data_IF_350295217048
#
_entry.id   IF_350295217048
#
_cell.length_a   1.000
_cell.length_b   1.000
_cell.length_c   1.000
_cell.angle_alpha   90.00
_cell.angle_beta   90.00
_cell.angle_gamma   90.00
#
_symmetry.space_group_name_H-M   'P 1'
#
loop_
_entity.id
_entity.type
_entity.pdbx_description
1 polymer ?
#
# COMPACT_ATOMS: atom_id res chain seq x y z
N UNK A 1 4.25 3.95 -15.60
CA UNK A 1 3.97 3.09 -14.60
C UNK A 1 4.79 4.36 -13.27
N UNK A 2 4.15 4.75 -12.49
CA UNK A 2 4.46 4.96 -11.29
C UNK A 2 5.03 4.07 -10.10
N UNK A 3 5.91 4.17 -9.37
CA UNK A 3 6.59 3.52 -8.23
C UNK A 3 5.73 4.21 -6.83
N UNK A 4 5.01 3.24 -6.27
CA UNK A 4 4.36 3.56 -4.83
C UNK A 4 4.36 2.98 -3.86
N UNK A 5 4.79 3.82 -2.51
CA UNK A 5 5.02 2.57 -1.58
C UNK A 5 3.67 2.73 -0.48
N UNK A 6 3.28 1.40 -0.30
CA UNK A 6 2.28 0.99 0.06
C UNK A 6 2.65 1.09 2.00
N UNK A 7 1.60 1.72 2.93
CA UNK A 7 2.19 1.84 3.97
C UNK A 7 1.01 0.55 4.78
N UNK A 8 1.41 -0.04 6.17
CA UNK A 8 0.07 -0.81 6.19
C UNK A 8 0.44 -1.41 7.76
N UNK A 9 -0.70 -1.82 8.46
CA UNK A 9 -0.11 -2.49 9.88
C UNK A 9 -0.34 -3.95 9.67
N UNK A 10 0.61 -4.99 9.43
CA UNK A 10 0.73 -6.17 9.78
C UNK A 10 -0.42 -6.66 11.11
N UNK A 11 -0.30 -7.80 11.46
CA UNK A 11 -1.00 -8.62 12.60
C UNK A 11 -0.22 -8.45 13.97
N UNK A 12 1.03 -7.71 13.97
CA UNK A 12 1.43 -7.66 15.09
C UNK A 12 1.14 -6.56 15.37
N UNK A 13 0.31 -5.42 14.85
CA UNK A 13 0.00 -3.79 14.56
C UNK A 13 1.59 -2.84 14.14
N UNK A 14 2.56 -4.07 14.08
CA UNK A 14 4.04 -2.87 13.66
C UNK A 14 3.70 -2.24 12.03
N UNK A 15 4.12 -1.21 11.79
CA UNK A 15 4.09 -0.52 10.60
C UNK A 15 5.04 -1.06 9.73
N UNK A 16 4.29 -1.72 8.64
CA UNK A 16 5.37 -2.49 7.69
C UNK A 16 5.25 -1.34 5.72
N UNK A 17 6.05 -1.70 5.28
CA UNK A 17 5.89 -0.74 3.85
C UNK A 17 6.20 -1.64 2.72
N UNK A 18 5.25 -1.91 1.30
CA UNK A 18 6.22 -2.50 0.58
C UNK A 18 6.02 -1.15 -0.87
N UNK A 19 6.81 -1.43 -2.04
CA UNK A 19 6.81 -0.92 -3.08
C UNK A 19 6.17 -1.90 -4.02
N UNK A 20 5.14 -0.97 -4.76
CA UNK A 20 4.61 -1.36 -5.95
C UNK A 20 4.54 -0.52 -7.03
N UNK A 21 4.75 -0.79 -8.52
CA UNK A 21 4.56 0.01 -9.83
C UNK A 21 3.21 -0.64 -10.31
N UNK A 22 2.69 0.75 -10.57
CA UNK A 22 1.47 0.64 -10.79
C UNK A 22 1.06 2.35 -11.47
N UNK A 23 -0.15 2.67 -12.48
CA UNK A 23 -0.43 3.60 -13.11
C UNK A 23 -1.54 4.34 -11.95
N UNK A 24 -2.09 4.06 -10.87
CA UNK A 24 -2.29 4.94 -9.78
C UNK A 24 -2.55 4.48 -8.25
N UNK A 25 -3.04 4.95 -7.56
CA UNK A 25 -2.42 4.48 -6.17
C UNK A 25 -3.78 3.16 -6.04
N UNK A 26 -4.98 2.99 -6.53
CA UNK A 26 -5.64 1.97 -6.46
C UNK A 26 -5.10 1.20 -7.14
N UNK A 27 -4.62 1.22 -8.55
CA UNK A 27 -3.77 -0.05 -8.67
C UNK A 27 -2.57 -0.70 -7.78
N UNK A 28 -2.07 0.24 -7.33
CA UNK A 28 -0.85 -0.13 -5.87
C UNK A 28 -1.54 -0.87 -4.98
N UNK A 29 -2.72 -0.19 -4.23
CA UNK A 29 -3.46 -1.07 -3.58
C UNK A 29 -3.88 -2.32 -3.60
N UNK A 30 -4.13 -2.17 -4.94
CA UNK A 30 -4.80 -3.79 -5.34
C UNK A 30 -3.79 -4.86 -5.31
N UNK A 31 -2.17 -4.23 -5.95
CA UNK A 31 -0.88 -5.13 -5.55
C UNK A 31 -0.75 -5.60 -4.66
N UNK A 32 -0.89 -4.47 -3.62
CA UNK A 32 0.07 -4.76 -2.17
C UNK A 32 -1.53 -5.81 -1.65
N UNK A 33 -2.62 -5.70 -1.53
CA UNK A 33 -3.32 -6.96 -0.73
C UNK A 33 -2.90 -8.06 -1.91
N UNK A 34 -2.48 -8.32 -2.93
CA UNK A 34 -2.23 -9.65 -3.60
C UNK A 34 -1.28 -9.74 -2.97
N UNK A 35 -0.03 -9.06 -3.05
CA UNK A 35 1.04 -9.69 -2.71
C UNK A 35 1.14 -10.13 -1.16
N UNK A 36 0.29 -9.35 -0.60
CA UNK A 36 0.60 -9.66 1.13
C UNK A 36 -0.73 -10.22 1.94
N UNK A 37 -0.46 -11.67 2.17
CA UNK A 37 -1.71 -12.38 2.46
C UNK A 37 -2.49 -11.81 3.23
N UNK A 38 -1.56 -10.74 4.49
CA UNK A 38 -2.58 -10.06 5.37
C UNK A 38 -3.08 -9.12 4.81
N UNK A 39 -2.92 -8.27 3.98
CA UNK A 39 -3.91 -7.28 3.50
C UNK A 39 -5.00 -8.07 2.85
N UNK A 40 -4.61 -9.17 2.10
CA UNK A 40 -6.02 -9.78 1.37
C UNK A 40 -7.02 -9.86 2.41
N UNK A 41 -6.78 -10.16 3.37
CA UNK A 41 -8.24 -10.61 4.53
C UNK A 41 -8.20 -9.31 5.06
N UNK A 42 -7.65 -8.40 5.65
CA UNK A 42 -7.38 -7.12 6.15
C UNK A 42 -7.10 -5.89 5.19
N UNK A 43 -8.10 -5.72 4.27
CA UNK A 43 -7.60 -4.17 3.51
C UNK A 43 -7.42 -2.91 3.80
N UNK A 44 -8.40 -2.64 4.93
CA UNK A 44 -8.65 -1.56 5.89
C UNK A 44 -7.49 -1.76 6.74
N UNK A 45 -6.21 -2.28 6.27
CA UNK A 45 -5.34 -2.24 7.42
C UNK A 45 -4.02 -1.00 6.66
N UNK A 46 -4.18 -0.71 5.68
CA UNK A 46 -3.47 -0.08 4.79
C UNK A 46 -3.43 1.16 5.36
N UNK A 47 -2.61 2.01 5.76
CA UNK A 47 -2.24 3.42 6.13
C UNK A 47 -2.21 4.24 5.19
N UNK A 48 -1.54 4.12 4.34
CA UNK A 48 -1.24 5.14 3.39
C UNK A 48 -0.58 4.77 1.79
N UNK A 49 -1.01 5.29 1.05
CA UNK A 49 -0.20 5.07 -0.67
C UNK A 49 0.27 6.21 -0.81
N UNK A 50 2.26 6.10 -0.69
CA UNK A 50 2.33 7.65 -1.02
C UNK A 50 3.13 6.87 -2.52
N UNK A 51 3.02 8.11 -3.55
CA UNK A 51 3.90 7.97 -5.08
C UNK A 51 4.63 8.43 -4.35
N UNK A 52 6.10 8.15 -5.00
CA UNK A 52 7.21 8.44 -5.00
C UNK A 52 7.78 9.47 -5.51
N UNK A 53 7.44 9.94 -6.62
CA UNK A 53 7.25 11.51 -7.28
C UNK A 53 6.23 12.21 -6.22
N UNK A 54 5.71 11.92 -4.87
CA UNK A 54 4.87 13.46 -4.32
C UNK A 54 5.19 12.80 -3.10
N UNK A 55 5.05 14.13 -2.36
CA UNK A 55 5.13 13.96 -0.92
C UNK A 55 3.84 14.23 -0.09
N UNK A 56 2.64 13.62 -1.03
CA UNK A 56 1.48 13.46 0.02
C UNK A 56 0.80 12.20 0.29
N UNK A 57 0.39 11.42 1.08
CA UNK A 57 0.04 10.33 1.69
C UNK A 57 -1.06 10.73 0.51
N UNK A 58 -1.66 9.43 0.09
CA UNK A 58 -4.06 9.16 -0.04
C UNK A 58 -3.74 8.12 0.81
N UNK A 59 -4.59 8.16 1.19
CA UNK A 59 -5.49 7.42 2.59
C UNK A 59 -6.73 6.64 1.00
N UNK A 60 -6.81 5.48 1.48
CA UNK A 60 -7.51 4.96 0.82
C UNK A 60 -8.37 4.13 1.89
#
# INVERSE_FOLDING_TARGET
MSHYTVQYQDATRHHQSICEYAENAWEAKSQATEDVPYLHSHPNSIDCIQNEGSLFCTTV
#
